data_IF_616952315813
#
_entry.id   IF_616952315813
#
_cell.length_a   1.000
_cell.length_b   1.000
_cell.length_c   1.000
_cell.angle_alpha   90.00
_cell.angle_beta   90.00
_cell.angle_gamma   90.00
#
_symmetry.space_group_name_H-M   'P 1'
#
loop_
_entity.id
_entity.type
_entity.pdbx_description
1 polymer ?
#
# COMPACT_ATOMS: atom_id res chain seq x y z
N UNK A 1 -59.96 9.73 -34.06
CA UNK A 1 -59.39 10.37 -35.50
C UNK A 1 -59.23 8.94 -36.16
N UNK A 2 -59.75 8.67 -37.56
CA UNK A 2 -60.40 7.26 -38.37
C UNK A 2 -59.23 6.49 -38.09
N UNK A 3 -59.28 5.10 -37.75
CA UNK A 3 -58.75 4.11 -38.20
C UNK A 3 -59.92 3.68 -40.05
N UNK A 4 -58.99 3.10 -41.23
CA UNK A 4 -60.06 2.78 -41.99
C UNK A 4 -58.62 1.12 -42.56
N UNK A 5 -59.30 0.30 -42.94
CA UNK A 5 -59.19 -0.45 -43.58
C UNK A 5 -57.84 -0.50 -45.26
N UNK A 6 -58.25 0.86 -45.49
CA UNK A 6 -57.70 1.24 -46.50
C UNK A 6 -58.25 0.62 -47.99
N UNK A 7 -59.56 -0.42 -47.65
CA UNK A 7 -60.29 -0.65 -49.00
C UNK A 7 -61.38 -0.01 -49.72
N UNK A 8 -61.41 0.89 -50.36
CA UNK A 8 -62.47 1.83 -50.87
C UNK A 8 -63.52 0.76 -51.75
N UNK A 9 -65.11 0.19 -51.02
CA UNK A 9 -66.05 -0.96 -51.11
C UNK A 9 -66.83 0.07 -52.76
N UNK A 10 -67.55 -1.26 -53.67
CA UNK A 10 -68.22 -0.45 -54.45
C UNK A 10 -69.31 -0.32 -54.14
N UNK A 11 -69.98 1.21 -53.75
CA UNK A 11 -71.47 1.22 -53.25
C UNK A 11 -71.49 2.57 -54.13
N UNK A 12 -73.33 2.99 -53.71
CA UNK A 12 -73.72 4.64 -54.33
C UNK A 12 -72.66 5.83 -53.98
N UNK A 13 -72.30 6.25 -55.04
CA UNK A 13 -71.64 7.54 -54.78
C UNK A 13 -71.38 8.31 -53.62
N UNK A 14 -72.23 8.44 -53.25
CA UNK A 14 -72.46 9.00 -51.64
C UNK A 14 -71.38 8.22 -50.87
N UNK A 15 -71.83 6.87 -50.85
CA UNK A 15 -70.62 5.93 -49.42
C UNK A 15 -69.33 5.72 -50.16
N UNK A 16 -68.96 5.83 -51.31
CA UNK A 16 -67.84 6.00 -51.95
C UNK A 16 -66.81 7.65 -51.60
N UNK A 17 -67.29 8.38 -51.75
CA UNK A 17 -66.54 9.17 -51.30
C UNK A 17 -66.91 9.56 -49.80
N UNK A 18 -67.51 8.87 -49.02
CA UNK A 18 -67.40 9.07 -47.41
C UNK A 18 -66.45 8.22 -47.40
N UNK A 19 -66.16 7.29 -47.44
CA UNK A 19 -65.55 5.80 -47.40
C UNK A 19 -64.01 6.47 -48.38
N UNK A 20 -63.55 7.22 -49.21
CA UNK A 20 -61.97 7.38 -49.61
C UNK A 20 -61.83 8.88 -48.61
N UNK A 21 -63.09 9.65 -47.80
CA UNK A 21 -62.31 10.54 -47.10
C UNK A 21 -61.78 9.81 -45.74
N UNK A 22 -62.52 8.49 -45.50
CA UNK A 22 -61.86 8.10 -44.08
C UNK A 22 -60.67 7.04 -44.28
N UNK A 23 -60.77 6.93 -45.57
CA UNK A 23 -59.00 5.90 -45.78
C UNK A 23 -58.31 7.44 -46.28
N UNK A 24 -58.26 8.44 -46.65
CA UNK A 24 -57.35 9.41 -46.65
C UNK A 24 -57.23 10.03 -45.74
N UNK A 25 -58.27 10.45 -44.23
CA UNK A 25 -57.78 10.40 -43.63
C UNK A 25 -57.01 9.62 -42.01
N UNK A 26 -57.13 8.34 -42.56
CA UNK A 26 -56.35 7.36 -41.71
C UNK A 26 -54.85 7.21 -42.48
N UNK A 27 -54.68 7.83 -43.99
CA UNK A 27 -53.17 7.71 -44.27
C UNK A 27 -52.68 8.89 -43.71
N UNK A 28 -53.46 10.11 -43.66
CA UNK A 28 -52.76 11.41 -43.22
C UNK A 28 -52.72 11.23 -41.76
N UNK A 29 -53.26 10.48 -40.74
CA UNK A 29 -53.17 10.46 -39.63
C UNK A 29 -52.09 8.88 -39.12
N UNK A 30 -51.79 8.18 -40.22
CA UNK A 30 -50.75 7.35 -39.91
C UNK A 30 -51.84 6.26 -38.87
N UNK A 31 -52.93 5.81 -39.40
CA UNK A 31 -53.89 5.23 -39.02
C UNK A 31 -54.19 5.19 -37.28
N UNK A 32 -54.12 6.51 -36.99
CA UNK A 32 -54.36 6.72 -35.45
C UNK A 32 -55.22 6.63 -34.71
N UNK A 33 -55.31 5.57 -33.31
CA UNK A 33 -56.11 5.45 -32.55
C UNK A 33 -55.78 4.66 -31.47
N UNK A 34 -56.71 4.49 -30.34
CA UNK A 34 -56.30 3.81 -28.97
C UNK A 34 -56.34 2.71 -29.28
N UNK A 35 -56.21 1.87 -30.05
CA UNK A 35 -55.98 0.34 -30.01
C UNK A 35 -55.62 0.13 -31.66
N UNK A 36 -54.51 -1.36 -31.68
CA UNK A 36 -53.84 -1.16 -33.17
C UNK A 36 -55.13 -1.53 -34.31
N UNK A 37 -55.18 -0.65 -35.88
CA UNK A 37 -55.58 -0.83 -36.92
C UNK A 37 -56.58 -2.30 -37.40
N UNK A 38 -57.55 -2.40 -37.65
CA UNK A 38 -58.16 -3.75 -37.53
C UNK A 38 -57.63 -4.22 -38.91
N UNK A 39 -57.25 -3.99 -40.13
CA UNK A 39 -56.16 -4.09 -41.13
C UNK A 39 -55.10 -3.56 -40.99
N UNK A 40 -54.03 -3.93 -40.84
CA UNK A 40 -52.33 -3.09 -41.03
C UNK A 40 -51.59 -4.46 -41.93
N UNK A 41 -50.79 -3.64 -42.86
CA UNK A 41 -49.99 -4.09 -43.82
C UNK A 41 -48.52 -4.25 -43.40
N UNK A 42 -48.02 -5.41 -44.25
CA UNK A 42 -46.62 -5.35 -43.60
C UNK A 42 -45.58 -3.91 -43.96
N UNK A 43 -45.25 -3.37 -42.90
CA UNK A 43 -44.69 -1.87 -43.38
C UNK A 43 -45.26 -1.05 -42.86
N UNK A 44 -46.43 -1.00 -42.55
CA UNK A 44 -48.08 0.39 -41.87
C UNK A 44 -46.79 0.96 -41.07
N UNK A 45 -46.81 1.96 -40.37
CA UNK A 45 -46.94 2.51 -39.42
C UNK A 45 -48.09 2.66 -38.58
N UNK A 46 -48.07 3.27 -37.49
CA UNK A 46 -49.86 3.71 -36.63
C UNK A 46 -49.50 3.69 -35.53
N UNK A 47 -49.95 4.93 -35.28
CA UNK A 47 -50.23 5.79 -33.88
C UNK A 47 -51.22 5.17 -32.96
N UNK A 48 -50.65 4.52 -31.73
CA UNK A 48 -51.66 4.63 -30.42
C UNK A 48 -52.06 5.72 -29.86
N UNK A 49 -52.94 6.06 -29.88
CA UNK A 49 -52.70 7.97 -29.06
C UNK A 49 -53.07 8.05 -27.37
N UNK A 50 -53.44 7.04 -27.18
CA UNK A 50 -54.06 6.42 -25.74
C UNK A 50 -53.38 5.64 -24.65
N UNK A 51 -52.66 4.57 -25.24
CA UNK A 51 -51.78 4.22 -24.28
C UNK A 51 -50.03 4.24 -24.90
N UNK A 52 -49.52 4.78 -23.57
CA UNK A 52 -49.97 4.60 -22.30
C UNK A 52 -50.80 5.98 -21.85
N UNK A 53 -50.79 7.05 -22.48
CA UNK A 53 -51.95 8.17 -22.30
C UNK A 53 -52.37 9.08 -23.46
N UNK A 54 -53.25 9.82 -23.37
CA UNK A 54 -53.64 10.50 -24.24
C UNK A 54 -52.69 12.03 -24.72
N UNK A 55 -51.44 11.80 -23.66
CA UNK A 55 -50.28 12.98 -23.95
C UNK A 55 -49.46 12.08 -24.25
N UNK A 56 -49.33 10.70 -24.47
CA UNK A 56 -47.88 9.96 -25.01
C UNK A 56 -48.45 8.72 -26.10
N UNK A 57 -48.18 9.38 -27.20
CA UNK A 57 -48.95 8.69 -28.35
C UNK A 57 -47.55 7.42 -28.41
N UNK A 58 -47.84 6.08 -28.39
CA UNK A 58 -47.13 5.30 -29.24
C UNK A 58 -46.93 5.15 -30.47
N UNK A 59 -45.51 5.22 -31.24
CA UNK A 59 -45.64 4.59 -32.81
C UNK A 59 -45.05 3.54 -32.70
N UNK A 60 -46.07 2.33 -33.98
CA UNK A 60 -45.94 1.15 -33.92
C UNK A 60 -45.30 0.81 -35.22
N UNK A 61 -44.50 0.20 -35.88
CA UNK A 61 -44.36 -0.21 -37.39
C UNK A 61 -44.64 -1.74 -37.62
N UNK A 62 -45.74 -2.49 -37.85
CA UNK A 62 -46.45 -3.74 -38.42
C UNK A 62 -45.61 -4.30 -39.30
N UNK A 63 -44.99 -5.20 -38.90
CA UNK A 63 -43.49 -6.31 -39.75
C UNK A 63 -44.36 -7.13 -40.71
N UNK A 64 -45.96 -7.42 -40.03
CA UNK A 64 -46.27 -8.36 -40.96
C UNK A 64 -46.96 -9.55 -40.37
N UNK A 65 -46.52 -10.04 -38.75
CA UNK A 65 -46.99 -10.60 -37.93
C UNK A 65 -47.27 -9.66 -36.93
N UNK A 66 -46.13 -9.25 -36.00
CA UNK A 66 -46.27 -8.17 -34.68
C UNK A 66 -46.66 -6.69 -34.66
N UNK A 67 -46.29 -6.08 -34.04
CA UNK A 67 -46.43 -4.58 -34.28
C UNK A 67 -45.15 -4.25 -33.40
N UNK A 68 -44.16 -3.71 -33.73
CA UNK A 68 -42.72 -3.31 -32.89
C UNK A 68 -43.00 -1.81 -32.55
N UNK A 69 -43.09 -1.84 -31.30
CA UNK A 69 -43.16 -0.52 -30.65
C UNK A 69 -41.75 0.35 -31.04
N UNK A 70 -41.72 1.75 -31.61
CA UNK A 70 -40.44 2.25 -32.62
C UNK A 70 -40.57 3.34 -31.41
N UNK A 71 -40.96 4.11 -30.80
CA UNK A 71 -40.72 4.92 -29.72
C UNK A 71 -42.16 5.42 -29.34
N UNK A 72 -42.41 6.80 -28.28
CA UNK A 72 -42.98 7.39 -27.97
C UNK A 72 -43.16 8.32 -27.60
N UNK A 73 -43.90 9.64 -28.50
CA UNK A 73 -44.27 10.66 -28.36
C UNK A 73 -44.81 11.63 -27.17
N UNK A 74 -44.35 12.48 -26.62
CA UNK A 74 -45.14 13.26 -25.17
C UNK A 74 -45.32 14.15 -25.88
N UNK A 75 -46.80 15.00 -26.33
CA UNK A 75 -47.26 15.86 -27.02
C UNK A 75 -47.59 16.97 -26.58
N UNK A 76 -47.36 16.76 -24.95
CA UNK A 76 -46.81 17.97 -24.15
C UNK A 76 -45.93 18.52 -23.63
N UNK A 77 -44.84 17.79 -23.93
CA UNK A 77 -43.35 18.21 -23.88
C UNK A 77 -42.52 18.39 -25.15
N UNK A 78 -43.35 18.07 -26.05
CA UNK A 78 -42.35 18.00 -27.62
C UNK A 78 -41.50 17.07 -27.86
N UNK A 79 -41.30 15.97 -26.87
CA UNK A 79 -40.62 14.68 -27.41
C UNK A 79 -40.35 13.50 -27.76
N UNK A 80 -39.82 12.72 -28.66
CA UNK A 80 -39.64 11.66 -28.61
C UNK A 80 -38.65 11.01 -27.93
N UNK A 81 -39.18 9.62 -27.26
CA UNK A 81 -38.61 8.06 -26.67
C UNK A 81 -38.47 7.31 -27.60
N UNK A 82 -37.44 6.87 -28.17
CA UNK A 82 -36.97 5.42 -29.06
C UNK A 82 -37.02 4.46 -28.39
N UNK A 83 -37.76 2.71 -28.65
CA UNK A 83 -37.70 1.88 -28.32
C UNK A 83 -36.65 1.29 -29.01
N UNK A 84 -35.64 0.30 -28.54
CA UNK A 84 -34.27 -0.54 -28.81
C UNK A 84 -34.68 -1.78 -28.06
N UNK A 85 -35.14 -2.55 -28.82
CA UNK A 85 -35.26 -4.29 -28.58
C UNK A 85 -36.45 -4.14 -27.16
N UNK A 86 -37.17 -3.40 -27.67
CA UNK A 86 -38.85 -3.73 -26.72
C UNK A 86 -38.51 -2.70 -25.76
N UNK A 87 -37.48 -2.43 -25.54
CA UNK A 87 -37.64 -1.40 -23.97
C UNK A 87 -36.93 0.14 -24.53
N UNK A 88 -37.63 0.82 -23.97
CA UNK A 88 -37.14 2.26 -23.95
C UNK A 88 -36.08 3.01 -23.36
N UNK A 89 -35.06 3.92 -24.42
CA UNK A 89 -34.15 3.98 -24.51
C UNK A 89 -33.94 4.84 -22.64
N UNK A 90 -34.70 5.80 -22.53
CA UNK A 90 -34.75 6.00 -20.94
C UNK A 90 -33.97 5.06 -20.23
N UNK A 91 -34.97 3.69 -20.19
CA UNK A 91 -34.17 2.34 -19.12
C UNK A 91 -32.71 2.38 -19.12
N UNK A 92 -32.48 2.75 -20.02
CA UNK A 92 -30.52 2.60 -20.70
C UNK A 92 -29.90 4.33 -19.84
N UNK A 93 -30.78 5.09 -19.78
CA UNK A 93 -29.70 6.46 -19.66
C UNK A 93 -30.44 6.79 -18.03
N UNK A 94 -31.07 6.17 -17.59
CA UNK A 94 -30.89 5.98 -15.92
C UNK A 94 -30.39 4.83 -15.56
N UNK A 95 -29.39 4.08 -15.63
CA UNK A 95 -28.36 3.61 -15.87
C UNK A 95 -27.21 4.40 -15.47
N UNK A 96 -27.05 5.89 -16.28
CA UNK A 96 -26.08 6.58 -16.45
C UNK A 96 -25.92 7.86 -15.54
N UNK A 97 -26.97 7.87 -14.59
CA UNK A 97 -27.12 8.49 -13.33
C UNK A 97 -26.23 7.67 -12.34
N UNK A 98 -25.84 6.27 -12.71
CA UNK A 98 -24.62 6.20 -11.69
C UNK A 98 -23.66 6.29 -11.18
N UNK A 99 -22.69 6.39 -9.87
CA UNK A 99 -23.44 6.89 -8.91
C UNK A 99 -24.41 7.76 -8.20
N UNK A 100 -25.44 7.67 -7.96
CA UNK A 100 -26.16 9.07 -7.69
C UNK A 100 -26.15 9.68 -5.78
N UNK A 101 -26.85 10.20 -5.70
CA UNK A 101 -26.75 11.28 -4.34
C UNK A 101 -26.24 10.29 -3.04
N UNK A 102 -25.58 10.52 -2.24
CA UNK A 102 -24.87 9.82 -1.71
C UNK A 102 -26.10 9.43 -0.36
N UNK A 103 -26.22 8.02 0.06
CA UNK A 103 -26.95 8.13 1.12
C UNK A 103 -26.46 7.55 2.34
N UNK A 104 -26.63 7.54 3.48
CA UNK A 104 -26.41 7.56 4.80
C UNK A 104 -27.12 6.31 5.27
N UNK A 105 -25.91 5.51 5.76
CA UNK A 105 -26.79 4.31 6.97
C UNK A 105 -25.99 4.41 7.81
N UNK A 106 -26.64 4.07 9.10
CA UNK A 106 -25.69 3.75 10.28
C UNK A 106 -25.60 2.44 10.56
N UNK A 107 -23.90 2.08 10.98
CA UNK A 107 -23.70 0.40 11.09
C UNK A 107 -24.35 -0.43 12.18
N UNK A 108 -24.57 -0.83 11.46
CA UNK A 108 -25.28 -2.37 12.33
C UNK A 108 -24.24 -3.68 12.31
N UNK A 109 -24.83 -4.22 12.84
CA UNK A 109 -24.35 -6.13 12.48
C UNK A 109 -24.48 -6.38 10.72
N UNK A 110 -25.96 -5.69 10.36
CA UNK A 110 -26.11 -6.28 8.61
C UNK A 110 -26.33 -4.63 8.64
N UNK A 111 -25.14 -4.19 7.82
CA UNK A 111 -25.27 -2.88 7.36
C UNK A 111 -26.15 -2.79 5.84
N UNK A 112 -26.98 -2.71 5.26
CA UNK A 112 -27.77 -3.84 4.16
C UNK A 112 -27.16 -2.81 2.77
N UNK A 113 -26.24 -2.83 2.03
CA UNK A 113 -25.88 -1.57 1.33
C UNK A 113 -27.11 -1.44 0.06
N UNK A 114 -27.53 -3.04 -0.33
CA UNK A 114 -28.47 -3.22 -1.40
C UNK A 114 -30.08 -2.22 -1.01
N UNK A 115 -30.49 -2.11 0.11
CA UNK A 115 -31.52 -1.61 0.33
C UNK A 115 -31.25 0.14 0.65
N UNK A 116 -29.50 0.62 0.24
CA UNK A 116 -29.53 2.41 0.60
C UNK A 116 -30.50 2.82 -0.59
N UNK A 117 -30.74 2.26 -1.28
CA UNK A 117 -31.03 3.73 -2.24
C UNK A 117 -30.29 4.42 -3.49
N UNK A 118 -28.94 4.00 -3.09
CA UNK A 118 -27.50 4.69 -3.81
C UNK A 118 -26.69 3.49 -3.83
N UNK A 119 -26.00 3.91 -4.67
CA UNK A 119 -24.48 3.07 -4.96
C UNK A 119 -23.44 4.08 -4.01
N UNK A 120 -23.63 5.19 -3.79
CA UNK A 120 -22.58 5.56 -2.68
C UNK A 120 -23.46 5.72 -1.30
N UNK A 121 -22.43 5.43 0.11
CA UNK A 121 -23.04 5.26 0.83
C UNK A 121 -21.99 5.83 2.09
N UNK A 122 -22.12 7.04 2.86
CA UNK A 122 -22.12 7.18 3.83
C UNK A 122 -22.25 5.95 5.32
N UNK A 123 -21.34 5.26 5.86
CA UNK A 123 -21.40 4.02 6.88
C UNK A 123 -21.10 5.33 8.11
N UNK A 124 -22.17 5.48 8.94
CA UNK A 124 -21.51 5.71 10.05
C UNK A 124 -21.96 5.24 11.56
N UNK A 125 -21.60 5.81 12.42
CA UNK A 125 -21.39 5.16 13.90
C UNK A 125 -19.89 4.31 14.08
N UNK A 126 -19.93 3.29 14.85
CA UNK A 126 -18.95 2.46 15.29
C UNK A 126 -19.29 0.78 15.55
N UNK A 127 -20.07 0.37 15.24
CA UNK A 127 -20.63 -1.04 15.56
C UNK A 127 -19.66 -1.89 14.40
N UNK A 128 -19.56 -3.26 14.95
CA UNK A 128 -18.79 -3.82 14.13
C UNK A 128 -20.00 -4.56 12.97
N UNK A 129 -19.44 -4.90 11.89
CA UNK A 129 -20.07 -4.65 10.55
C UNK A 129 -19.85 -6.52 10.39
N UNK A 130 -21.12 -7.48 10.39
CA UNK A 130 -20.67 -8.76 9.61
C UNK A 130 -20.81 -9.22 8.45
N UNK A 131 -22.09 -7.96 7.61
CA UNK A 131 -22.91 -8.35 6.53
C UNK A 131 -23.19 -7.05 6.16
N UNK A 132 -22.87 -7.09 4.57
CA UNK A 132 -23.83 -5.87 3.74
C UNK A 132 -25.23 -6.39 3.46
N UNK A 133 -25.89 -7.20 3.75
CA UNK A 133 -27.23 -7.32 3.18
C UNK A 133 -27.07 -9.10 2.51
N UNK A 134 -28.39 -9.43 2.10
CA UNK A 134 -28.97 -10.62 1.62
C UNK A 134 -29.15 -10.42 -0.06
N UNK A 135 -29.52 -8.95 -0.45
CA UNK A 135 -30.05 -8.56 -1.84
C UNK A 135 -29.24 -6.98 -2.00
N UNK A 136 -29.08 -6.95 -3.41
CA UNK A 136 -28.47 -6.17 -3.95
C UNK A 136 -27.96 -6.62 -5.29
N UNK A 137 -28.41 -5.76 -6.10
CA UNK A 137 -28.05 -5.23 -7.82
C UNK A 137 -27.54 -6.56 -8.47
N UNK A 138 -27.28 -7.47 -9.26
CA UNK A 138 -26.36 -8.23 -9.61
C UNK A 138 -26.12 -7.51 -11.27
N UNK A 139 -26.57 -7.01 -11.84
CA UNK A 139 -26.33 -6.42 -12.71
C UNK A 139 -26.06 -4.79 -13.07
N UNK A 140 -25.87 -4.40 -11.89
CA UNK A 140 -24.76 -3.12 -11.21
C UNK A 140 -24.58 -3.68 -9.51
N UNK A 141 -23.84 -4.41 -9.99
CA UNK A 141 -22.92 -4.64 -8.72
C UNK A 141 -22.00 -4.05 -7.84
N UNK A 142 -22.02 -3.17 -8.27
CA UNK A 142 -20.60 -2.01 -7.43
C UNK A 142 -21.46 -1.09 -6.43
N UNK A 143 -20.63 -1.17 -5.20
CA UNK A 143 -20.87 -0.42 -4.26
C UNK A 143 -19.56 0.34 -4.02
N UNK A 144 -20.04 2.12 -3.59
CA UNK A 144 -18.88 2.59 -2.98
C UNK A 144 -19.28 3.10 -1.49
N UNK A 145 -18.15 3.26 -0.82
CA UNK A 145 -18.81 3.38 0.89
C UNK A 145 -17.21 4.20 1.07
N UNK A 146 -18.13 5.33 2.50
CA UNK A 146 -17.03 5.87 3.13
C UNK A 146 -17.69 5.79 4.76
N UNK A 147 -16.50 5.78 5.35
CA UNK A 147 -16.76 5.78 6.48
C UNK A 147 -16.50 6.83 7.73
N UNK A 148 -17.58 7.06 8.59
CA UNK A 148 -17.41 8.21 9.11
C UNK A 148 -16.51 8.20 10.47
N UNK A 149 -16.48 7.23 11.05
CA UNK A 149 -16.12 6.28 12.08
C UNK A 149 -15.39 5.30 12.20
N UNK A 150 -14.14 4.87 13.23
CA UNK A 150 -13.83 3.44 13.62
C UNK A 150 -14.90 2.62 13.91
N UNK A 151 -15.11 1.57 12.96
CA UNK A 151 -15.76 0.37 12.95
C UNK A 151 -14.83 -0.80 12.96
N UNK A 152 -15.11 -2.48 12.80
CA UNK A 152 -14.71 -3.44 12.58
C UNK A 152 -15.49 -3.85 11.42
N UNK A 153 -14.70 -4.37 9.99
CA UNK A 153 -15.23 -5.29 9.02
C UNK A 153 -14.99 -6.97 9.73
N UNK A 154 -15.98 -7.45 9.85
CA UNK A 154 -15.67 -9.02 9.94
C UNK A 154 -15.26 -9.83 8.92
N UNK A 155 -14.00 -10.26 8.44
CA UNK A 155 -13.74 -11.01 7.73
C UNK A 155 -14.68 -12.26 7.39
N UNK A 156 -15.94 -12.84 6.76
CA UNK A 156 -15.84 -14.11 6.52
C UNK A 156 -15.05 -14.58 4.65
N UNK A 157 -14.93 -15.11 4.35
CA UNK A 157 -14.52 -16.50 3.40
C UNK A 157 -15.25 -16.36 2.25
N UNK A 158 -16.82 -16.44 2.55
CA UNK A 158 -18.21 -16.61 1.53
C UNK A 158 -18.94 -14.98 1.78
N UNK A 159 -19.12 -14.57 2.72
CA UNK A 159 -20.48 -13.47 2.49
C UNK A 159 -19.61 -11.81 2.58
N UNK A 160 -18.28 -12.12 3.35
CA UNK A 160 -18.07 -10.67 3.58
C UNK A 160 -16.37 -10.89 3.36
N UNK A 161 -16.20 -10.90 1.91
CA UNK A 161 -14.60 -11.09 1.52
C UNK A 161 -13.81 -9.74 1.86
N UNK A 162 -13.04 -10.04 2.47
CA UNK A 162 -11.90 -8.61 2.52
C UNK A 162 -10.63 -8.87 2.15
N UNK A 163 -10.22 -7.83 1.68
CA UNK A 163 -8.99 -7.75 1.22
C UNK A 163 -7.97 -8.27 2.26
N UNK A 164 -6.98 -9.31 1.31
CA UNK A 164 -5.94 -9.95 2.46
C UNK A 164 -6.46 -10.89 3.87
N UNK A 165 -7.50 -10.91 3.33
CA UNK A 165 -8.20 -12.15 4.40
C UNK A 165 -8.61 -12.13 6.06
N UNK A 166 -8.56 -10.63 6.02
CA UNK A 166 -8.81 -10.82 8.10
C UNK A 166 -9.14 -9.27 8.52
N UNK A 167 -9.64 -9.35 9.47
CA UNK A 167 -10.89 -8.06 9.67
C UNK A 167 -9.99 -6.96 9.47
N UNK A 168 -10.64 -5.83 9.23
CA UNK A 168 -10.13 -4.44 9.25
C UNK A 168 -10.79 -3.62 10.60
N UNK A 169 -10.20 -2.65 10.38
CA UNK A 169 -10.35 -1.92 11.62
C UNK A 169 -10.53 -0.92 10.65
N UNK A 170 -11.83 0.57 10.43
CA UNK A 170 -12.26 1.36 9.52
C UNK A 170 -11.48 2.69 10.01
N UNK A 171 -11.38 3.91 9.65
CA UNK A 171 -11.20 5.24 10.43
C UNK A 171 -12.01 6.07 9.48
N UNK A 172 -12.66 7.22 9.96
CA UNK A 172 -13.26 8.34 9.87
C UNK A 172 -12.52 9.18 8.44
N UNK A 173 -13.30 8.91 7.36
CA UNK A 173 -12.84 8.83 6.34
C UNK A 173 -12.20 8.08 5.12
N UNK A 174 -11.91 7.02 5.35
CA UNK A 174 -11.39 5.34 5.12
C UNK A 174 -12.66 5.06 4.15
N UNK A 175 -12.05 4.50 2.63
CA UNK A 175 -13.31 4.42 2.06
C UNK A 175 -13.07 2.88 1.13
N UNK A 176 -14.04 2.45 0.60
CA UNK A 176 -14.13 0.91 0.17
C UNK A 176 -14.78 0.52 -0.84
N UNK A 177 -14.32 -0.05 -1.89
CA UNK A 177 -15.53 -0.74 -3.40
C UNK A 177 -16.08 -2.16 -2.91
N UNK A 178 -16.99 -2.41 -3.32
CA UNK A 178 -17.55 -3.52 -3.05
C UNK A 178 -18.26 -3.91 -4.05
N UNK A 179 -18.21 -5.75 -4.49
CA UNK A 179 -18.84 -6.03 -5.45
C UNK A 179 -19.38 -7.18 -5.34
N UNK A 180 -21.21 -6.70 -5.20
CA UNK A 180 -22.07 -7.87 -4.71
C UNK A 180 -21.81 -9.36 -5.88
N UNK A 181 -21.95 -10.56 -5.47
CA UNK A 181 -21.61 -11.67 -5.74
C UNK A 181 -23.32 -12.29 -5.66
N UNK A 182 -23.89 -12.16 -5.63
CA UNK A 182 -25.43 -12.43 -5.25
C UNK A 182 -25.59 -13.42 -3.74
N UNK A 183 -26.59 -13.57 -3.63
CA UNK A 183 -26.94 -14.25 -2.18
C UNK A 183 -26.29 -14.25 -0.91
N UNK A 184 -26.13 -12.41 -0.72
CA UNK A 184 -25.63 -12.30 0.58
C UNK A 184 -23.97 -12.05 0.36
N UNK A 185 -23.44 -12.61 -0.62
CA UNK A 185 -22.10 -12.73 -0.54
C UNK A 185 -21.38 -11.16 -1.32
N UNK A 186 -20.46 -10.69 -0.73
CA UNK A 186 -20.04 -9.82 -1.14
C UNK A 186 -18.41 -9.66 -1.05
N UNK A 187 -17.89 -8.90 -1.65
CA UNK A 187 -16.18 -8.43 -2.08
C UNK A 187 -15.47 -7.45 -2.06
N UNK A 188 -14.88 -6.92 -1.09
CA UNK A 188 -13.84 -6.26 -1.11
C UNK A 188 -13.35 -6.09 -2.43
N UNK A 189 -13.12 -4.73 -3.33
CA UNK A 189 -12.41 -4.46 -4.32
C UNK A 189 -10.89 -3.71 -3.72
N UNK A 190 -11.31 -2.70 -3.27
CA UNK A 190 -10.27 -1.60 -2.86
C UNK A 190 -10.67 -1.48 -1.53
N UNK A 191 -9.30 -0.60 -0.99
CA UNK A 191 -9.44 -0.42 0.78
C UNK A 191 -9.06 0.62 0.94
N UNK A 192 -9.19 2.37 0.98
CA UNK A 192 -8.10 3.02 0.86
C UNK A 192 -8.57 2.97 2.53
N UNK A 193 -7.69 3.35 3.04
CA UNK A 193 -7.53 3.65 4.85
C UNK A 193 -7.94 5.30 5.21
N UNK A 194 -8.36 5.82 5.86
CA UNK A 194 -8.01 6.81 6.21
C UNK A 194 -7.01 7.90 6.67
N UNK A 195 -6.01 8.74 5.74
CA UNK A 195 -4.70 9.01 6.25
C UNK A 195 -4.69 9.60 7.67
N UNK A 196 -4.13 8.75 8.45
CA UNK A 196 -3.96 9.19 9.93
C UNK A 196 -2.49 8.36 9.99
N UNK A 197 -2.24 7.32 9.80
CA UNK A 197 -1.04 6.17 10.17
C UNK A 197 0.13 6.21 9.04
N UNK A 198 0.09 6.44 7.75
CA UNK A 198 0.51 5.73 6.30
C UNK A 198 2.03 7.09 6.57
N UNK A 199 2.67 7.60 7.40
CA UNK A 199 3.39 8.24 7.56
C UNK A 199 4.74 7.38 7.88
N UNK A 200 4.77 5.73 8.65
CA UNK A 200 5.30 5.49 9.32
C UNK A 200 6.01 4.15 8.38
N UNK A 201 5.17 4.34 7.38
CA UNK A 201 5.79 2.82 6.02
C UNK A 201 5.97 3.31 4.89
N UNK A 202 5.93 4.37 4.48
CA UNK A 202 6.12 4.70 2.64
C UNK A 202 5.07 4.26 1.53
N UNK A 203 3.78 3.30 2.33
CA UNK A 203 3.00 2.78 1.32
C UNK A 203 1.82 3.69 1.41
N UNK A 204 1.48 5.15 0.67
CA UNK A 204 1.07 5.63 1.10
C UNK A 204 1.53 7.20 0.35
N UNK A 205 1.98 7.41 -0.88
CA UNK A 205 1.90 8.78 -1.74
C UNK A 205 2.56 8.26 -2.70
N UNK A 206 2.00 8.52 -3.93
CA UNK A 206 2.49 8.83 -5.24
C UNK A 206 3.56 9.67 -5.06
N UNK A 207 5.05 9.30 -5.60
CA UNK A 207 6.40 10.85 -5.27
C UNK A 207 7.34 10.15 -4.55
N UNK A 208 7.98 9.71 -4.56
CA UNK A 208 9.65 9.33 -4.10
C UNK A 208 9.43 8.20 -3.82
N UNK A 209 9.95 7.57 -4.64
CA UNK A 209 10.76 5.96 -3.83
C UNK A 209 11.85 5.99 -3.54
N UNK A 210 11.91 6.78 -2.27
CA UNK A 210 13.11 6.67 -1.13
C UNK A 210 13.07 4.90 -0.63
N UNK A 211 13.79 4.26 -0.46
CA UNK A 211 14.08 2.83 0.39
C UNK A 211 14.00 3.37 1.72
N UNK A 212 13.37 3.26 2.51
CA UNK A 212 13.61 3.25 4.05
C UNK A 212 14.86 2.36 4.56
N UNK A 213 16.09 2.69 4.57
CA UNK A 213 17.36 2.02 4.62
C UNK A 213 17.27 2.00 6.43
N UNK A 214 16.77 0.68 6.81
CA UNK A 214 16.46 0.30 8.36
C UNK A 214 17.88 0.28 9.40
N UNK A 215 18.25 1.14 9.94
CA UNK A 215 19.45 1.37 10.74
C UNK A 215 19.79 -0.02 11.07
N UNK A 216 21.18 -0.53 11.60
CA UNK A 216 21.45 -1.26 12.90
C UNK A 216 20.80 -1.14 14.04
N UNK A 217 19.74 -1.96 13.87
CA UNK A 217 18.79 -2.06 15.42
C UNK A 217 17.48 -1.60 15.68
N UNK A 218 16.91 -1.50 13.81
CA UNK A 218 15.75 -1.02 14.06
C UNK A 218 14.61 -2.54 13.57
N UNK A 219 14.38 -3.23 14.36
CA UNK A 219 13.42 -4.67 13.64
C UNK A 219 12.07 -3.86 13.42
N UNK A 220 11.44 -4.64 12.42
CA UNK A 220 9.49 -4.35 12.52
C UNK A 220 8.76 -5.95 12.91
N UNK A 221 8.20 -6.01 13.92
CA UNK A 221 7.41 -7.31 13.87
C UNK A 221 6.28 -6.82 14.25
N UNK A 222 4.94 -7.38 13.34
CA UNK A 222 3.93 -6.96 13.19
C UNK A 222 3.59 -5.09 12.69
N UNK A 223 3.20 -4.66 13.35
CA UNK A 223 2.54 -3.11 13.49
C UNK A 223 3.43 -2.23 14.62
N UNK A 224 4.66 -3.30 15.20
CA UNK A 224 5.39 -2.38 16.25
C UNK A 224 7.10 -2.48 15.50
N UNK A 225 7.56 -0.99 15.41
CA UNK A 225 9.28 -0.88 15.21
C UNK A 225 9.69 -0.97 16.50
N UNK A 226 10.62 -2.03 16.56
CA UNK A 226 11.25 -1.99 18.09
C UNK A 226 12.61 -1.58 17.57
N UNK A 227 12.66 -0.74 18.40
CA UNK A 227 14.60 -0.28 18.17
C UNK A 227 15.10 -0.74 19.59
N UNK A 228 15.71 -2.06 19.00
CA UNK A 228 16.54 -2.38 20.28
C UNK A 228 17.48 -1.69 19.96
N UNK A 229 18.01 -1.31 21.47
CA UNK A 229 19.28 -0.48 21.89
C UNK A 229 20.63 -1.34 21.15
N UNK A 230 20.53 -1.74 20.43
CA UNK A 230 22.48 -2.84 20.37
C UNK A 230 22.91 -1.67 20.76
N UNK A 231 23.98 -2.58 22.00
CA UNK A 231 25.10 -1.58 22.74
C UNK A 231 26.02 -0.79 21.70
N UNK A 232 26.61 0.26 21.88
CA UNK A 232 26.63 1.05 20.73
C UNK A 232 28.42 0.82 20.92
N UNK A 233 28.74 0.13 19.60
CA UNK A 233 30.34 -0.65 19.66
C UNK A 233 31.18 0.51 18.51
N UNK A 234 31.97 0.40 18.48
CA UNK A 234 33.10 1.04 17.82
C UNK A 234 34.51 0.03 17.47
N UNK A 235 34.79 0.01 16.74
CA UNK A 235 35.87 -0.62 16.29
C UNK A 235 37.39 -0.06 15.42
N UNK A 236 38.01 -0.41 15.48
CA UNK A 236 39.13 0.10 14.65
C UNK A 236 39.98 -1.36 13.68
N UNK A 237 40.39 -1.01 13.05
CA UNK A 237 41.39 -2.14 12.38
C UNK A 237 42.74 -1.45 12.00
N UNK A 238 43.92 -2.38 11.88
CA UNK A 238 45.24 -1.82 11.33
C UNK A 238 45.10 -3.37 10.25
N UNK A 239 45.01 -3.19 9.26
CA UNK A 239 45.43 -4.30 8.04
C UNK A 239 46.36 -4.21 7.42
N UNK A 240 46.83 -3.05 7.09
CA UNK A 240 48.41 -3.26 6.38
C UNK A 240 49.42 -3.82 7.47
N UNK A 241 50.50 -4.31 7.18
CA UNK A 241 52.17 -4.14 7.94
C UNK A 241 52.40 -2.48 7.86
N UNK A 242 52.82 -2.32 9.22
CA UNK A 242 54.19 -1.30 10.16
C UNK A 242 54.33 -1.93 10.62
N UNK A 243 55.72 -0.73 10.04
CA UNK A 243 57.11 -0.84 10.79
C UNK A 243 57.34 0.38 11.95
N UNK A 244 57.84 -0.07 13.03
CA UNK A 244 58.29 1.15 14.01
C UNK A 244 59.83 1.60 14.10
N UNK A 245 60.30 2.21 14.32
CA UNK A 245 61.15 2.51 15.07
C UNK A 245 61.08 3.13 16.39
N UNK A 246 61.35 1.96 17.86
CA UNK A 246 60.97 2.49 19.09
C UNK A 246 62.50 2.16 19.86
N UNK A 247 61.61 2.87 21.08
CA UNK A 247 63.20 3.39 21.76
C UNK A 247 62.52 3.13 23.14
N UNK A 248 63.15 2.86 24.25
CA UNK A 248 62.76 2.09 25.10
C UNK A 248 61.98 3.23 26.37
N UNK A 249 60.93 2.94 27.01
CA UNK A 249 60.26 4.08 27.50
C UNK A 249 59.37 5.01 26.55
N UNK A 250 59.40 4.82 24.96
CA UNK A 250 59.09 5.74 24.48
C UNK A 250 57.86 4.82 23.76
N UNK A 251 56.36 5.64 23.58
CA UNK A 251 55.26 5.02 23.05
C UNK A 251 54.99 5.11 21.52
N UNK A 252 54.40 4.82 20.78
CA UNK A 252 54.36 5.26 19.53
C UNK A 252 52.76 4.45 19.29
N UNK A 253 51.83 5.29 18.86
CA UNK A 253 50.69 5.15 18.03
C UNK A 253 50.54 4.18 17.47
N UNK A 254 49.60 3.69 17.41
CA UNK A 254 49.44 2.26 16.37
C UNK A 254 48.20 3.74 15.15
N UNK A 255 48.28 3.81 14.07
CA UNK A 255 47.92 4.81 13.51
C UNK A 255 46.21 4.08 12.80
N UNK A 256 45.92 2.84 12.87
CA UNK A 256 44.94 2.43 12.15
C UNK A 256 44.09 2.27 13.49
N UNK A 257 44.63 2.38 14.82
CA UNK A 257 43.74 2.00 16.13
C UNK A 257 43.82 2.90 16.93
N UNK A 258 43.54 4.17 16.61
CA UNK A 258 43.41 5.58 17.74
C UNK A 258 42.36 6.56 17.20
N UNK A 259 40.73 5.70 17.09
CA UNK A 259 39.74 6.46 16.57
C UNK A 259 39.00 5.61 17.25
N UNK A 260 38.81 4.48 18.28
CA UNK A 260 37.72 3.97 18.54
C UNK A 260 36.99 4.82 19.92
N UNK A 261 35.66 5.35 19.28
CA UNK A 261 35.21 6.54 20.24
C UNK A 261 33.98 5.87 20.37
N UNK A 262 33.38 6.41 21.50
CA UNK A 262 32.07 5.64 22.09
C UNK A 262 31.54 7.12 23.74
N UNK A 263 30.39 7.26 23.19
CA UNK A 263 29.90 8.00 24.43
C UNK A 263 28.58 6.90 25.47
N UNK A 264 29.28 7.03 26.68
CA UNK A 264 28.36 6.13 27.36
C UNK A 264 27.46 7.36 28.13
N UNK A 265 26.06 6.30 27.78
CA UNK A 265 24.67 7.19 28.08
C UNK A 265 24.65 7.30 29.73
N UNK A 266 25.49 6.37 30.41
CA UNK A 266 25.39 6.97 32.30
C UNK A 266 26.51 6.56 33.05
N UNK A 267 27.03 7.49 33.85
CA UNK A 267 28.40 7.31 34.42
C UNK A 267 29.03 5.27 35.21
N UNK A 268 27.88 4.94 35.77
CA UNK A 268 27.77 3.35 36.14
C UNK A 268 28.26 2.75 34.74
N UNK A 269 27.99 3.40 33.62
CA UNK A 269 28.04 2.20 32.49
C UNK A 269 29.33 2.01 31.87
N UNK A 270 29.71 0.76 31.70
CA UNK A 270 31.14 0.25 31.46
C UNK A 270 31.31 0.31 30.04
N UNK A 271 32.49 0.03 29.53
CA UNK A 271 32.94 -0.14 28.54
C UNK A 271 33.84 -2.02 28.34
N UNK A 272 33.40 -2.54 27.50
CA UNK A 272 34.14 -3.62 27.03
C UNK A 272 35.15 -3.75 25.88
N UNK A 273 36.23 -3.17 26.57
CA UNK A 273 37.50 -3.08 25.21
C UNK A 273 38.33 -5.01 25.07
N UNK A 274 38.01 -4.77 23.68
CA UNK A 274 39.02 -6.09 23.92
C UNK A 274 39.53 -5.97 22.04
N UNK A 275 40.11 -6.61 21.93
CA UNK A 275 41.61 -7.11 20.51
C UNK A 275 42.26 -7.47 20.51
N UNK A 276 43.65 -7.39 19.36
CA UNK A 276 44.89 -7.93 19.52
C UNK A 276 45.63 -7.30 18.76
N UNK A 277 47.01 -7.37 19.19
CA UNK A 277 48.13 -6.76 18.09
C UNK A 277 48.49 -8.16 17.82
N UNK A 278 49.22 -7.53 16.52
CA UNK A 278 50.21 -8.87 16.01
C UNK A 278 51.56 -8.13 15.94
N UNK A 279 52.45 -8.18 16.35
CA UNK A 279 53.69 -8.06 16.30
C UNK A 279 55.04 -8.61 16.43
N UNK A 280 55.61 -8.08 15.98
CA UNK A 280 57.27 -9.00 15.81
C UNK A 280 58.39 -7.71 15.85
N UNK A 281 59.47 -8.13 15.89
CA UNK A 281 60.85 -7.49 16.01
C UNK A 281 61.82 -8.21 16.04
N UNK A 282 62.91 -7.17 15.67
CA UNK A 282 63.93 -7.63 14.68
C UNK A 282 65.30 -7.77 15.68
N UNK A 283 64.90 -7.82 17.02
CA UNK A 283 65.06 -8.45 18.14
C UNK A 283 64.80 -8.70 18.99
N UNK A 284 65.74 -9.61 19.79
CA UNK A 284 65.07 -10.40 21.27
C UNK A 284 64.52 -8.80 22.50
N UNK A 285 63.08 -8.84 22.34
CA UNK A 285 63.03 -8.09 23.69
C UNK A 285 61.20 -7.85 23.66
N UNK A 286 61.25 -7.45 24.39
CA UNK A 286 59.84 -7.48 25.20
C UNK A 286 59.10 -6.51 24.58
N UNK A 287 58.20 -6.47 23.19
CA UNK A 287 57.07 -5.40 23.03
C UNK A 287 56.10 -5.16 24.23
N UNK A 288 55.94 -4.13 24.43
CA UNK A 288 54.75 -3.34 25.24
C UNK A 288 53.82 -3.07 24.50
N UNK A 289 52.32 -3.25 24.83
CA UNK A 289 51.39 -3.23 24.33
C UNK A 289 50.78 -1.78 25.46
N UNK A 290 50.02 -0.59 25.35
CA UNK A 290 49.24 -0.21 26.34
C UNK A 290 47.83 0.05 25.51
N UNK A 291 46.33 0.17 25.91
CA UNK A 291 45.55 0.82 25.23
C UNK A 291 45.27 2.11 26.74
N UNK A 292 45.28 3.22 25.71
CA UNK A 292 44.59 4.13 26.36
C UNK A 292 43.13 4.66 26.22
N UNK A 293 42.61 5.18 27.15
CA UNK A 293 41.30 5.94 27.31
C UNK A 293 42.03 7.50 27.15
N UNK A 294 41.54 8.56 25.66
CA UNK A 294 41.94 9.24 25.52
C UNK A 294 43.43 9.54 26.14
N UNK A 295 44.00 10.14 27.33
CA UNK A 295 45.21 10.41 27.43
C UNK A 295 45.50 9.49 28.74
N UNK A 296 44.59 8.60 29.12
CA UNK A 296 45.15 7.52 30.28
C UNK A 296 45.06 6.22 30.26
N UNK A 297 46.13 6.14 30.30
CA UNK A 297 46.74 4.59 30.52
C UNK A 297 45.24 3.45 31.45
N UNK A 298 44.80 2.81 30.33
CA UNK A 298 43.40 1.76 31.21
C UNK A 298 43.95 0.49 30.97
N UNK A 299 44.82 -0.24 29.73
CA UNK A 299 45.68 -1.58 29.79
C UNK A 299 46.97 -1.45 29.63
N UNK A 300 48.09 -2.38 30.17
CA UNK A 300 48.84 -2.52 29.41
C UNK A 300 48.97 -4.22 29.30
N UNK A 301 49.70 -4.89 28.19
CA UNK A 301 50.36 -5.89 28.19
C UNK A 301 51.94 -6.04 27.64
N UNK A 302 52.78 -7.33 27.88
CA UNK A 302 54.09 -7.36 27.58
C UNK A 302 54.26 -8.86 26.83
N UNK A 303 54.81 -8.69 25.60
CA UNK A 303 55.06 -10.47 25.74
C UNK A 303 56.85 -10.22 24.66
N UNK A 304 56.68 -11.19 24.94
CA UNK A 304 58.58 -11.80 24.85
C UNK A 304 58.32 -11.69 23.19
N UNK A 305 59.45 -10.91 22.69
CA UNK A 305 59.13 -11.57 20.90
C UNK A 305 61.13 -12.04 20.42
N UNK A 306 61.35 -12.98 20.20
CA UNK A 306 62.44 -13.71 19.74
C UNK A 306 63.01 -12.60 18.23
N UNK A 307 64.20 -12.52 18.00
CA UNK A 307 65.15 -11.72 16.84
C UNK A 307 64.48 -12.23 15.65
N UNK A 308 64.53 -11.82 14.52
CA UNK A 308 63.69 -12.51 13.38
C UNK A 308 61.99 -13.28 13.81
N UNK A 309 61.66 -13.18 14.75
CA UNK A 309 60.11 -13.76 15.11
C UNK A 309 59.41 -12.63 13.79
N UNK A 310 57.81 -13.47 13.29
CA UNK A 310 56.87 -13.25 12.78
C UNK A 310 55.16 -13.03 13.91
N UNK A 311 54.65 -12.32 13.07
CA UNK A 311 53.41 -11.56 14.31
C UNK A 311 53.41 -12.71 15.18
N UNK A 312 53.43 -12.17 16.33
CA UNK A 312 53.03 -12.94 17.91
C UNK A 312 52.09 -11.89 18.45
N UNK A 313 50.59 -12.64 18.61
CA UNK A 313 49.57 -11.84 19.11
C UNK A 313 49.28 -12.11 20.66
N UNK A 314 49.50 -10.46 20.92
CA UNK A 314 48.81 -9.78 22.18
C UNK A 314 47.66 -9.44 22.20
N UNK A 315 46.51 -10.38 23.25
CA UNK A 315 45.82 -9.91 23.33
C UNK A 315 45.14 -8.68 23.88
N UNK A 316 43.80 -8.39 23.53
CA UNK A 316 43.39 -7.09 24.71
C UNK A 316 42.16 -7.65 24.91
N UNK A 317 41.91 -7.79 26.25
CA UNK A 317 40.47 -7.88 26.97
C UNK A 317 40.03 -7.69 28.04
N UNK A 318 39.77 -6.02 28.56
CA UNK A 318 39.40 -5.63 29.42
C UNK A 318 38.23 -5.12 29.72
N UNK A 319 37.68 -4.71 30.97
CA UNK A 319 36.03 -4.00 31.20
C UNK A 319 36.99 -2.72 31.69
N UNK A 320 36.45 -1.41 31.19
CA UNK A 320 36.90 -0.30 31.46
C UNK A 320 35.47 0.16 32.12
N UNK A 321 35.67 1.49 33.01
CA UNK A 321 34.88 2.02 33.95
C UNK A 321 35.02 3.55 33.64
N UNK A 322 35.08 4.13 32.75
CA UNK A 322 35.14 5.80 32.05
C UNK A 322 33.97 6.96 33.46
N UNK A 323 33.01 6.72 33.88
CA UNK A 323 32.55 7.36 35.07
C UNK A 323 31.97 8.93 34.08
N UNK A 324 31.60 8.60 33.05
CA UNK A 324 31.54 10.16 31.87
C UNK A 324 30.15 9.46 31.04
N UNK A 325 29.47 10.66 31.00
CA UNK A 325 28.59 10.30 30.02
C UNK A 325 29.22 11.23 28.24
N UNK A 326 30.24 11.84 28.51
CA UNK A 326 30.86 12.45 27.61
C UNK A 326 31.69 11.39 26.48
N UNK A 327 32.42 11.85 25.30
CA UNK A 327 32.63 10.84 24.89
C UNK A 327 34.08 10.32 24.92
N UNK A 328 34.42 8.85 25.24
CA UNK A 328 35.25 8.26 25.55
C UNK A 328 35.86 7.96 24.61
N UNK A 329 37.79 7.96 24.00
CA UNK A 329 38.17 7.62 22.81
C UNK A 329 39.40 6.47 23.16
N UNK A 330 39.55 5.20 22.91
CA UNK A 330 40.63 4.31 22.64
C UNK A 330 41.59 4.42 21.82
N UNK A 331 42.84 3.79 21.75
CA UNK A 331 43.78 4.20 21.37
C UNK A 331 45.30 2.77 21.80
N UNK A 332 45.29 2.01 20.52
CA UNK A 332 46.45 1.74 20.93
C UNK A 332 47.93 2.26 20.68
N UNK A 333 48.89 1.51 21.46
CA UNK A 333 50.46 2.27 21.25
C UNK A 333 51.13 0.87 21.46
N UNK A 334 52.40 1.13 20.87
CA UNK A 334 53.69 0.24 21.33
C UNK A 334 54.94 0.45 22.02
N UNK A 335 55.28 -0.06 22.34
CA UNK A 335 56.84 0.27 22.87
C UNK A 335 57.98 -1.02 22.99
N UNK A 336 58.44 -0.59 23.12
CA UNK A 336 59.84 -2.06 23.78
C UNK A 336 60.38 -1.97 25.14
N UNK A 337 60.60 -2.95 25.72
CA UNK A 337 61.48 -2.47 27.55
C UNK A 337 62.65 -2.38 27.38
N UNK A 338 63.80 -2.09 26.45
CA UNK A 338 65.43 -1.86 26.27
C UNK A 338 65.57 -1.98 24.94
N UNK A 339 66.56 -1.22 25.36
CA UNK A 339 67.38 -0.24 23.81
C UNK A 339 66.58 0.61 22.94
N UNK A 340 67.35 1.01 22.12
CA UNK A 340 67.07 2.65 21.21
C UNK A 340 67.14 1.91 19.93
N UNK A 341 66.05 2.70 19.32
CA UNK A 341 65.91 2.04 17.24
C UNK A 341 65.82 0.79 17.49
N UNK A 342 65.05 0.10 18.16
CA UNK A 342 64.89 -1.27 17.58
C UNK A 342 63.84 -1.13 16.24
N UNK A 343 63.74 -1.52 15.54
CA UNK A 343 63.00 -2.03 14.67
C UNK A 343 61.83 -3.12 14.85
N UNK A 344 60.74 -2.79 15.39
CA UNK A 344 59.21 -3.21 15.39
C UNK A 344 58.55 -3.80 14.21
N UNK A 345 57.53 -4.75 14.03
CA UNK A 345 56.25 -4.51 13.06
C UNK A 345 55.51 -5.25 13.51
N UNK A 346 54.15 -4.66 12.84
CA UNK A 346 52.65 -4.83 12.88
C UNK A 346 52.06 -5.66 12.05
N UNK A 347 51.45 -6.44 12.24
CA UNK A 347 50.66 -7.45 11.05
C UNK A 347 51.48 -7.72 9.66
N UNK A 348 53.23 -7.54 10.45
CA UNK A 348 53.91 -8.43 9.10
C UNK A 348 53.74 -9.78 9.14
N UNK A 349 53.74 -10.67 8.20
CA UNK A 349 53.78 -11.88 7.15
C UNK A 349 54.87 -12.67 8.11
N UNK A 350 54.76 -13.95 8.39
CA UNK A 350 55.82 -14.82 8.06
C UNK A 350 55.96 -15.28 6.63
N UNK A 351 57.56 -14.81 6.58
CA UNK A 351 58.34 -15.14 5.75
C UNK A 351 58.07 -16.96 5.07
N UNK A 352 57.32 -17.02 4.36
CA UNK A 352 56.65 -18.66 4.00
C UNK A 352 55.17 -19.25 3.90
N UNK A 353 54.16 -18.45 4.86
CA UNK A 353 53.07 -18.64 5.28
C UNK A 353 52.26 -17.04 4.89
N UNK A 354 51.39 -17.72 3.95
CA UNK A 354 50.32 -16.13 2.87
C UNK A 354 49.12 -16.25 4.55
N UNK A 355 49.70 -15.84 5.69
CA UNK A 355 48.59 -15.72 6.83
C UNK A 355 48.75 -14.37 6.68
N UNK A 356 47.67 -13.28 6.51
CA UNK A 356 47.63 -12.17 6.80
C UNK A 356 46.67 -11.91 8.01
N UNK A 357 48.07 -10.93 9.04
CA UNK A 357 47.45 -10.37 10.24
C UNK A 357 46.40 -9.42 10.49
N UNK A 358 45.56 -9.45 11.10
CA UNK A 358 44.82 -7.71 11.20
C UNK A 358 44.91 -7.27 12.46
N UNK A 359 45.68 -6.40 13.11
CA UNK A 359 45.52 -6.14 14.52
C UNK A 359 43.85 -5.25 14.87
N UNK A 360 43.37 -5.48 15.75
CA UNK A 360 42.01 -4.86 16.20
C UNK A 360 41.92 -4.22 17.19
N UNK A 361 41.06 -3.04 17.48
CA UNK A 361 40.74 -2.88 19.13
C UNK A 361 39.59 -2.72 18.65
N UNK A 362 38.07 -3.16 19.55
CA UNK A 362 36.93 -2.92 19.49
C UNK A 362 36.62 -2.91 21.01
N UNK A 363 35.67 -1.51 20.98
CA UNK A 363 34.99 -1.24 22.40
C UNK A 363 33.52 -1.19 22.45
N UNK A 364 32.49 -1.70 23.37
CA UNK A 364 31.46 -2.06 23.08
C UNK A 364 30.58 -1.64 24.41
N UNK A 365 29.41 -0.46 24.62
CA UNK A 365 29.26 0.13 25.69
C UNK A 365 28.30 -1.23 26.54
N UNK A 366 28.62 -1.94 27.66
CA UNK A 366 28.15 -2.81 28.50
C UNK A 366 27.15 -2.19 29.35
N UNK A 367 26.31 -2.70 29.98
CA UNK A 367 25.36 -2.67 31.27
C UNK A 367 26.11 -3.10 33.02
#
# INVERSE_FOLDING_TARGET
>A
MSQHDLVIDNAPGASVRADLNGALQALGSNSKGNARPATAYAGQTWLDDNTPSSSVWSLYLFDGSDDIKVGEFNTTTNNFMPFINGVSLASFLTAYVYPGAEATLPATATTNLGGAGSYLVAITGTTTITSLGSGANVASPLYFTRFTGALTLTHNATSLILIGGANITTAAGATATWLYLGSGNWRMLSYEPALSASKLLGVGSIGGKAAISLGTGLSMSGTTLNASASPASASATQPSPVTFSLTAGSFSDVTGLTGVALSPVDVAQKVLVTGALHVGSASNVYVRVQILRDATVVYSASQYIYNAAFAVSIPVSFTDAPATTSAVTYKAQISVSTGTSITTYLNRDNAGTAEAFTSTLNAVLVS
#
